data_IF_384744924292
#
_entry.id   IF_384744924292
#
_cell.length_a   1.000
_cell.length_b   1.000
_cell.length_c   1.000
_cell.angle_alpha   90.00
_cell.angle_beta   90.00
_cell.angle_gamma   90.00
#
_symmetry.space_group_name_H-M   'P 1'
#
loop_
_entity.id
_entity.type
_entity.pdbx_description
1 polymer ?
#
# COMPACT_ATOMS: atom_id res chain seq x y z
N UNK A 1 -17.26 15.42 -7.21
CA UNK A 1 -16.87 14.59 -6.11
C UNK A 1 -15.69 14.16 -5.92
N UNK A 2 -15.36 14.41 -4.66
CA UNK A 2 -13.79 14.11 -4.30
C UNK A 2 -13.68 12.61 -4.68
N UNK A 3 -12.56 12.09 -5.22
CA UNK A 3 -12.74 10.34 -5.17
C UNK A 3 -11.68 9.73 -3.83
N UNK A 4 -12.28 9.04 -3.54
CA UNK A 4 -11.12 8.14 -2.47
C UNK A 4 -9.83 8.12 -2.75
N UNK A 5 -8.94 8.33 -1.67
CA UNK A 5 -7.26 7.90 -2.09
C UNK A 5 -6.93 7.32 -1.34
N UNK A 6 -6.54 5.96 -1.49
CA UNK A 6 -5.54 5.37 -0.78
C UNK A 6 -4.27 4.90 -1.27
N UNK A 7 -3.47 5.24 -0.15
CA UNK A 7 -1.68 5.08 -0.25
C UNK A 7 -1.26 4.07 0.30
N UNK A 8 -0.64 2.86 -0.19
CA UNK A 8 -0.17 1.56 0.01
C UNK A 8 0.93 1.63 -0.10
N UNK A 9 1.90 1.32 1.05
CA UNK A 9 3.19 1.47 0.58
C UNK A 9 3.37 -0.43 0.67
N UNK A 10 4.55 -0.62 -0.15
CA UNK A 10 4.76 -2.22 -0.28
C UNK A 10 6.45 -2.66 -0.72
N UNK A 11 6.99 -3.04 -0.30
CA UNK A 11 8.60 -3.54 -0.20
C UNK A 11 8.57 -4.63 -1.44
N UNK A 12 7.37 -5.57 -1.54
CA UNK A 12 7.67 -6.89 -2.25
C UNK A 12 6.69 -6.60 -3.38
N UNK A 13 6.60 -6.22 -4.44
CA UNK A 13 6.16 -5.79 -5.51
C UNK A 13 5.51 -7.11 -7.07
N UNK A 14 5.87 -8.77 -6.21
CA UNK A 14 5.35 -9.50 -7.05
C UNK A 14 4.10 -9.45 -7.00
N UNK A 15 3.26 -9.48 -5.59
CA UNK A 15 1.90 -9.36 -5.41
C UNK A 15 1.36 -8.40 -6.26
N UNK A 16 1.49 -7.14 -6.41
CA UNK A 16 1.12 -6.15 -7.07
C UNK A 16 1.11 -5.22 -8.31
N UNK A 17 2.14 -6.83 -9.11
CA UNK A 17 2.24 -6.28 -10.68
C UNK A 17 1.11 -6.07 -11.60
N UNK A 18 -0.13 -7.13 -11.01
CA UNK A 18 -1.23 -7.10 -12.14
C UNK A 18 -2.03 -5.47 -11.79
N UNK A 19 -1.82 -5.57 -10.60
CA UNK A 19 -2.32 -3.81 -10.43
C UNK A 19 -1.36 -2.08 -11.03
N UNK A 20 -0.19 -2.90 -10.99
CA UNK A 20 0.85 -1.89 -11.47
C UNK A 20 1.34 -2.12 -13.18
N UNK A 21 0.66 -2.56 -13.63
CA UNK A 21 0.71 -2.86 -15.01
C UNK A 21 -1.18 -2.87 -15.51
N UNK A 22 -1.84 -2.50 -14.99
CA UNK A 22 -3.46 -2.14 -15.02
C UNK A 22 -4.08 -3.10 -15.85
N UNK A 23 -3.59 -4.58 -15.59
CA UNK A 23 -4.85 -5.94 -16.14
C UNK A 23 -5.53 -5.85 -14.73
N UNK A 24 -5.51 -5.29 -13.51
CA UNK A 24 -6.79 -5.25 -12.40
C UNK A 24 -6.80 -3.46 -12.55
N UNK A 25 -7.80 -2.89 -12.27
CA UNK A 25 -7.80 -1.44 -11.61
C UNK A 25 -9.18 -1.33 -10.36
N UNK A 26 -8.72 -0.54 -9.32
CA UNK A 26 -9.56 -0.03 -8.50
C UNK A 26 -10.92 0.61 -8.58
N UNK A 27 -11.57 -0.28 -8.17
CA UNK A 27 -13.21 0.72 -8.68
C UNK A 27 -13.79 1.34 -7.51
N UNK A 28 -14.48 2.64 -7.77
CA UNK A 28 -14.64 3.23 -7.00
C UNK A 28 -14.03 5.06 -5.81
N UNK A 29 -12.52 4.14 -5.65
CA UNK A 29 -11.23 4.97 -5.25
C UNK A 29 -10.09 4.95 -6.71
N UNK A 30 -9.52 5.50 -6.23
CA UNK A 30 -8.01 5.71 -6.52
C UNK A 30 -6.98 5.34 -5.44
N UNK A 31 -6.04 4.46 -6.27
CA UNK A 31 -5.15 3.53 -5.18
C UNK A 31 -3.69 4.04 -6.27
N UNK A 32 -2.78 4.62 -4.87
CA UNK A 32 -1.71 4.98 -5.10
C UNK A 32 -0.50 3.58 -4.48
N UNK A 33 0.29 3.42 -5.00
CA UNK A 33 1.28 2.31 -4.57
C UNK A 33 2.52 3.16 -4.41
N UNK A 34 3.29 3.04 -3.27
CA UNK A 34 4.84 3.42 -3.45
C UNK A 34 5.20 2.49 -3.06
N UNK A 35 7.04 2.54 -3.26
CA UNK A 35 7.39 1.36 -3.16
C UNK A 35 8.49 2.11 -1.93
N UNK A 36 8.89 1.01 -0.58
CA UNK A 36 9.20 1.25 0.35
C UNK A 36 10.45 0.60 0.10
N UNK A 37 11.73 1.26 1.04
CA UNK A 37 12.86 0.32 1.24
C UNK A 37 13.26 -0.38 2.37
N UNK A 38 11.76 0.09 3.57
CA UNK A 38 11.76 -0.20 4.93
C UNK A 38 10.34 -0.29 5.20
N UNK A 39 9.60 -1.60 5.89
CA UNK A 39 8.25 -1.45 6.06
C UNK A 39 7.81 -0.51 6.76
N UNK A 40 6.52 -0.39 6.29
CA UNK A 40 6.23 0.47 7.60
C UNK A 40 6.33 0.22 8.77
N UNK A 41 6.61 0.86 9.94
CA UNK A 41 6.31 0.46 11.67
C UNK A 41 5.08 0.54 11.84
N UNK A 42 4.45 1.26 12.36
CA UNK A 42 2.79 0.94 12.65
C UNK A 42 1.81 1.78 11.85
N UNK A 43 1.39 0.96 11.07
CA UNK A 43 0.27 1.57 10.18
C UNK A 43 -1.15 2.47 10.55
N UNK A 44 -1.38 1.68 12.27
CA UNK A 44 -2.41 2.39 13.08
C UNK A 44 -2.06 4.15 13.25
N UNK A 45 -0.94 4.01 13.20
CA UNK A 45 -0.35 5.50 13.60
C UNK A 45 0.47 6.18 12.24
N UNK A 46 0.62 5.63 11.46
CA UNK A 46 1.06 5.98 9.94
C UNK A 46 0.17 7.32 9.79
N UNK A 47 1.46 8.64 9.47
CA UNK A 47 0.35 9.77 8.70
C UNK A 47 0.33 9.63 7.43
N UNK A 48 1.04 9.13 7.06
CA UNK A 48 1.54 8.87 5.08
C UNK A 48 1.14 7.56 4.26
N UNK A 49 0.54 6.90 4.84
CA UNK A 49 -0.06 5.58 4.49
C UNK A 49 -1.13 4.90 5.23
N UNK A 50 -2.03 4.47 4.55
CA UNK A 50 -3.40 4.47 4.70
C UNK A 50 -3.59 2.56 4.84
N UNK A 51 -2.79 2.32 4.52
CA UNK A 51 -2.49 0.77 3.96
C UNK A 51 -0.93 0.21 3.83
N UNK A 52 0.02 -1.17 4.08
CA UNK A 52 1.01 -1.12 3.70
C UNK A 52 1.46 -2.80 4.10
N UNK A 53 2.48 -3.02 3.66
CA UNK A 53 3.27 -4.70 4.35
C UNK A 53 3.78 -4.12 5.63
N UNK A 54 3.55 -5.00 6.38
CA UNK A 54 4.22 -5.25 8.03
C UNK A 54 4.80 -5.80 8.17
N UNK A 55 5.81 -6.29 9.09
CA UNK A 55 6.48 -7.76 9.27
C UNK A 55 6.04 -6.97 11.29
N UNK A 56 5.40 -8.99 10.95
CA UNK A 56 5.48 -9.77 12.44
C UNK A 56 6.23 -9.84 12.95
N UNK A 57 7.82 -10.01 12.39
CA UNK A 57 9.05 -10.05 13.37
C UNK A 57 8.73 -9.71 14.78
N UNK A 58 8.45 -8.54 14.99
CA UNK A 58 8.42 -7.62 16.36
C UNK A 58 7.65 -7.94 17.38
N UNK A 59 6.24 -8.89 16.51
CA UNK A 59 6.16 -10.09 17.43
C UNK A 59 6.18 -11.10 18.17
N UNK A 60 7.29 -11.75 17.78
CA UNK A 60 7.53 -13.04 18.18
C UNK A 60 9.04 -13.20 19.36
#
# INVERSE_FOLDING_TARGET
MARLLIRLAVRDWDYFTPLALGDIRPEGFELQIDRVGTLVNDLATSPDYDAGEVSFSRYA
#
